data_IF_608227998488
#
_entry.id   IF_608227998488
#
_cell.length_a   1.000
_cell.length_b   1.000
_cell.length_c   1.000
_cell.angle_alpha   90.00
_cell.angle_beta   90.00
_cell.angle_gamma   90.00
#
_symmetry.space_group_name_H-M   'P 1'
#
loop_
_entity.id
_entity.type
_entity.pdbx_description
1 polymer ?
#
# COMPACT_ATOMS: atom_id res chain seq x y z
N UNK A 1 -20.18 0.21 15.04
CA UNK A 1 -20.92 -1.03 14.43
C UNK A 1 -19.33 -1.95 14.47
N UNK A 2 -20.13 -3.36 15.20
CA UNK A 2 -18.71 -4.33 15.25
C UNK A 2 -19.01 -4.91 14.61
N UNK A 3 -17.26 -5.40 14.05
CA UNK A 3 -16.93 -6.30 13.26
C UNK A 3 -16.61 -7.99 13.89
N UNK A 4 -17.25 -9.01 13.14
CA UNK A 4 -17.36 -10.32 14.40
C UNK A 4 -16.77 -11.12 13.25
N UNK A 5 -15.97 -12.16 14.21
CA UNK A 5 -14.66 -12.88 12.87
C UNK A 5 -15.31 -14.35 13.99
N UNK A 6 -14.56 -15.47 12.73
CA UNK A 6 -14.62 -16.51 13.03
C UNK A 6 -13.73 -17.32 12.42
N UNK A 7 -12.97 -18.01 13.05
CA UNK A 7 -11.22 -18.67 12.46
C UNK A 7 -11.75 -20.24 12.25
N UNK A 8 -11.51 -20.50 10.64
CA UNK A 8 -11.95 -21.67 10.65
C UNK A 8 -10.70 -22.83 10.91
N UNK A 9 -11.00 -24.44 10.89
CA UNK A 9 -10.21 -25.04 11.09
C UNK A 9 -8.83 -25.25 10.42
N UNK A 10 -9.14 -24.60 9.08
CA UNK A 10 -7.35 -24.39 8.23
C UNK A 10 -6.70 -23.01 8.88
N UNK A 11 -7.52 -22.64 9.37
CA UNK A 11 -6.84 -21.39 10.44
C UNK A 11 -7.29 -20.04 9.34
N UNK A 12 -8.09 -19.73 8.33
CA UNK A 12 -8.48 -19.21 7.39
C UNK A 12 -9.50 -18.00 8.46
N UNK A 13 -9.35 -16.58 8.72
CA UNK A 13 -9.90 -15.77 9.71
C UNK A 13 -11.27 -15.42 8.32
N UNK A 14 -12.25 -15.62 9.23
CA UNK A 14 -13.57 -14.96 8.31
C UNK A 14 -13.95 -13.45 8.95
N UNK A 15 -13.89 -12.37 8.26
CA UNK A 15 -14.37 -11.38 9.24
C UNK A 15 -15.50 -10.94 8.85
N UNK A 16 -16.42 -10.15 9.51
CA UNK A 16 -17.75 -9.49 8.87
C UNK A 16 -18.69 -8.11 9.36
N UNK A 17 -18.64 -7.33 8.83
CA UNK A 17 -19.32 -6.08 9.68
C UNK A 17 -20.09 -5.60 8.73
N UNK A 18 -21.55 -5.88 9.29
CA UNK A 18 -22.92 -5.46 8.93
C UNK A 18 -23.16 -3.94 9.19
N UNK A 19 -23.19 -3.13 7.59
CA UNK A 19 -23.65 -1.66 7.66
C UNK A 19 -25.21 -2.08 7.54
N UNK A 20 -25.78 -0.96 8.34
CA UNK A 20 -27.43 -1.49 8.65
C UNK A 20 -28.36 -0.87 7.77
N UNK A 21 -28.02 0.36 6.66
CA UNK A 21 -28.54 0.97 5.52
C UNK A 21 -28.13 0.59 4.76
N UNK A 22 -27.09 -0.55 4.19
CA UNK A 22 -26.37 -0.53 2.92
C UNK A 22 -27.41 -1.44 2.17
N UNK A 23 -27.28 -1.49 0.87
CA UNK A 23 -28.29 -2.12 -0.23
C UNK A 23 -27.09 -2.69 -0.72
N UNK A 24 -25.56 -2.70 -0.45
CA UNK A 24 -24.36 -3.46 -1.39
C UNK A 24 -23.65 -4.55 -0.14
N UNK A 25 -22.81 -5.48 -0.41
CA UNK A 25 -21.55 -6.31 -0.31
C UNK A 25 -20.29 -5.84 -0.61
N UNK A 26 -19.38 -5.18 -0.17
CA UNK A 26 -18.46 -5.86 -0.52
C UNK A 26 -17.46 -6.89 -0.11
N UNK A 27 -17.27 -7.73 -0.91
CA UNK A 27 -16.70 -8.75 -0.47
C UNK A 27 -15.26 -9.53 -0.62
N UNK A 28 -14.46 -9.92 -0.39
CA UNK A 28 -12.67 -10.18 -1.10
C UNK A 28 -12.23 -10.89 -0.27
N UNK A 29 -11.19 -11.85 -0.41
CA UNK A 29 -10.25 -12.60 -0.15
C UNK A 29 -8.79 -12.26 0.28
N UNK A 30 -7.99 -11.57 1.15
CA UNK A 30 -6.68 -10.84 1.24
C UNK A 30 -5.70 -11.31 1.91
N UNK A 31 -4.83 -11.97 0.93
CA UNK A 31 -3.32 -12.62 1.27
C UNK A 31 -1.79 -11.65 1.78
N UNK A 32 -1.71 -11.99 2.77
CA UNK A 32 -0.48 -11.48 3.90
C UNK A 32 1.01 -11.93 2.83
N UNK A 33 0.84 -11.64 1.30
CA UNK A 33 1.85 -11.53 0.11
C UNK A 33 1.37 -10.67 -0.48
N UNK A 34 2.62 -10.21 -1.23
CA UNK A 34 3.23 -9.14 -2.29
C UNK A 34 4.08 -9.09 -2.86
N UNK A 35 4.84 -8.33 -3.63
CA UNK A 35 5.89 -8.13 -3.95
C UNK A 35 7.08 -8.17 -2.85
N UNK A 36 7.63 -7.76 -2.01
CA UNK A 36 7.95 -8.10 -0.74
C UNK A 36 8.40 -10.26 -0.76
N UNK A 37 7.82 -10.68 -0.75
CA UNK A 37 7.54 -11.99 -0.95
C UNK A 37 8.14 -12.71 -2.08
N UNK A 38 8.64 -12.02 -2.77
CA UNK A 38 9.05 -12.75 -4.35
C UNK A 38 10.32 -12.74 -4.07
N UNK A 39 11.20 -14.10 -4.32
CA UNK A 39 12.80 -14.08 -4.74
C UNK A 39 13.26 -13.26 -5.92
N UNK A 40 14.42 -13.17 -5.55
CA UNK A 40 14.90 -12.65 -7.05
C UNK A 40 14.66 -12.99 -8.03
N UNK A 41 14.48 -13.87 -8.23
CA UNK A 41 13.95 -14.63 -9.72
C UNK A 41 12.62 -14.43 -9.70
N UNK A 42 11.82 -14.31 -8.88
CA UNK A 42 10.30 -14.41 -8.85
C UNK A 42 9.59 -12.76 -8.74
N UNK A 43 10.84 -11.67 -9.12
CA UNK A 43 10.19 -10.04 -9.52
C UNK A 43 9.27 -10.43 -10.32
N UNK A 44 8.23 -9.55 -9.71
CA UNK A 44 6.91 -9.22 -10.63
C UNK A 44 5.77 -10.39 -10.62
N UNK A 45 5.97 -11.76 -9.86
CA UNK A 45 5.73 -12.75 -10.14
C UNK A 45 4.14 -12.17 -9.04
N UNK A 46 3.80 -11.62 -8.24
CA UNK A 46 2.94 -11.49 -7.09
C UNK A 46 1.41 -10.79 -7.85
N UNK A 47 2.36 -10.03 -8.83
CA UNK A 47 1.26 -8.91 -9.90
C UNK A 47 1.07 -9.59 -10.87
N UNK A 48 1.42 -10.38 -11.67
CA UNK A 48 1.85 -11.27 -12.67
C UNK A 48 0.58 -12.62 -12.45
N UNK A 49 0.62 -13.15 -10.86
CA UNK A 49 -0.79 -13.40 -10.53
C UNK A 49 -1.64 -13.34 -10.22
N UNK A 50 -1.78 -12.03 -9.70
CA UNK A 50 -2.87 -11.24 -10.07
C UNK A 50 -3.42 -11.54 -11.23
N UNK A 51 -3.12 -10.45 -12.27
CA UNK A 51 -3.50 -11.23 -13.69
C UNK A 51 -4.17 -12.56 -14.01
N UNK A 52 -3.01 -13.27 -13.88
CA UNK A 52 -3.42 -14.85 -14.11
C UNK A 52 -4.42 -15.30 -13.49
N UNK A 53 -5.06 -14.99 -12.04
CA UNK A 53 -6.08 -15.62 -11.71
C UNK A 53 -6.92 -15.28 -12.01
N UNK A 54 -7.48 -14.46 -13.26
CA UNK A 54 -8.74 -13.87 -14.10
C UNK A 54 -9.08 -15.09 -14.88
N UNK A 55 -7.37 -15.43 -15.60
CA UNK A 55 -7.35 -15.70 -16.95
C UNK A 55 -8.41 -17.19 -17.32
N UNK A 56 -8.37 -17.70 -16.50
CA UNK A 56 -9.43 -18.81 -16.17
C UNK A 56 -9.44 -20.12 -15.10
N UNK A 57 -10.07 -20.60 -14.81
CA UNK A 57 -10.23 -21.35 -13.83
C UNK A 57 -10.55 -22.94 -14.56
N UNK A 58 -10.89 -24.28 -13.96
CA UNK A 58 -11.03 -25.77 -14.17
C UNK A 58 -12.34 -25.33 -14.43
N UNK A 59 -13.57 -24.42 -13.71
CA UNK A 59 -15.19 -24.46 -13.90
C UNK A 59 -15.60 -23.72 -14.95
N UNK A 60 -14.30 -21.79 -15.48
CA UNK A 60 -14.71 -20.50 -15.97
C UNK A 60 -13.77 -20.57 -16.40
N UNK A 61 -14.21 -19.83 -17.62
CA UNK A 61 -12.86 -19.53 -18.75
C UNK A 61 -12.96 -18.04 -18.01
N UNK A 62 -11.93 -16.82 -18.82
CA UNK A 62 -11.87 -15.52 -18.15
C UNK A 62 -13.02 -14.84 -18.63
N UNK A 63 -13.97 -14.90 -19.46
CA UNK A 63 -14.65 -14.22 -20.34
C UNK A 63 -16.08 -14.50 -18.76
N UNK A 64 -16.51 -16.07 -18.59
CA UNK A 64 -17.29 -16.27 -17.72
C UNK A 64 -16.96 -16.28 -16.34
N UNK A 65 -15.93 -15.43 -15.87
CA UNK A 65 -15.54 -15.04 -14.65
C UNK A 65 -16.31 -13.45 -14.51
N UNK A 66 -15.65 -12.71 -15.33
CA UNK A 66 -16.27 -11.25 -15.71
C UNK A 66 -18.01 -11.59 -16.12
N UNK A 67 -18.51 -12.28 -17.20
CA UNK A 67 -19.71 -12.65 -17.29
C UNK A 67 -20.42 -12.64 -15.94
N UNK A 68 -20.75 -13.85 -15.14
CA UNK A 68 -21.20 -14.01 -14.00
C UNK A 68 -21.38 -13.18 -12.79
N UNK A 69 -20.34 -12.27 -12.98
CA UNK A 69 -20.42 -11.06 -12.08
C UNK A 69 -21.09 -9.65 -12.71
N UNK A 70 -20.90 -8.96 -13.90
CA UNK A 70 -21.90 -8.16 -14.20
C UNK A 70 -22.81 -8.82 -14.34
N UNK A 71 -23.24 -9.98 -14.67
CA UNK A 71 -25.09 -10.23 -15.09
C UNK A 71 -25.16 -10.24 -14.14
N UNK A 72 -25.19 -9.39 -12.68
CA UNK A 72 -25.95 -9.66 -11.49
C UNK A 72 -25.67 -8.29 -11.26
N UNK A 73 -24.98 -7.62 -11.81
CA UNK A 73 -24.91 -6.11 -12.04
C UNK A 73 -23.65 -5.87 -10.93
N UNK A 74 -22.79 -6.56 -10.39
CA UNK A 74 -21.10 -6.52 -9.69
C UNK A 74 -20.18 -6.05 -10.49
N UNK A 75 -19.08 -6.05 -9.14
CA UNK A 75 -17.79 -6.21 -10.33
C UNK A 75 -17.01 -6.69 -9.19
N UNK A 76 -16.19 -7.13 -9.90
CA UNK A 76 -14.81 -8.08 -8.96
C UNK A 76 -13.38 -7.62 -9.27
N UNK A 77 -12.46 -7.33 -8.80
CA UNK A 77 -11.22 -6.58 -8.64
C UNK A 77 -10.23 -7.36 -7.97
N UNK A 78 -8.98 -7.28 -8.75
CA UNK A 78 -7.64 -7.36 -7.71
C UNK A 78 -6.65 -6.11 -7.12
N UNK A 79 -5.77 -6.36 -6.07
CA UNK A 79 -4.78 -5.64 -6.12
C UNK A 79 -3.57 -5.95 -5.70
N UNK A 80 -2.24 -5.58 -6.25
CA UNK A 80 -1.11 -6.37 -5.36
C UNK A 80 -0.19 -5.10 -5.04
N UNK A 81 0.25 -5.32 -3.55
CA UNK A 81 0.75 -3.97 -2.94
C UNK A 81 2.36 -4.93 -2.42
N UNK A 82 2.72 -4.19 -1.89
CA UNK A 82 4.35 -4.47 -1.30
C UNK A 82 3.83 -5.70 -0.19
N UNK A 83 3.41 -5.78 0.74
CA UNK A 83 2.91 -6.62 1.76
C UNK A 83 1.68 -7.86 1.51
N UNK A 84 0.44 -7.33 0.61
CA UNK A 84 -0.84 -8.16 0.64
C UNK A 84 -1.27 -8.18 -0.84
N UNK A 85 -1.76 -9.10 -1.06
CA UNK A 85 -3.04 -9.40 -2.33
C UNK A 85 -3.94 -9.58 -2.13
N UNK A 86 -5.02 -8.37 -2.60
CA UNK A 86 -6.35 -8.80 -2.61
C UNK A 86 -7.24 -9.14 -3.56
N UNK A 87 -8.11 -10.10 -3.63
CA UNK A 87 -9.39 -10.23 -4.56
C UNK A 87 -10.30 -10.18 -3.96
N UNK A 88 -11.41 -8.70 -4.51
CA UNK A 88 -12.70 -8.43 -3.94
C UNK A 88 -13.72 -7.82 -5.33
N UNK A 89 -14.72 -8.12 -4.70
CA UNK A 89 -15.89 -8.00 -5.51
C UNK A 89 -16.52 -6.88 -4.39
N UNK A 90 -17.84 -6.06 -5.06
CA UNK A 90 -18.57 -5.27 -5.10
C UNK A 90 -19.97 -6.03 -5.54
N UNK A 91 -21.26 -6.45 -4.47
CA UNK A 91 -21.94 -6.83 -5.53
C UNK A 91 -23.47 -6.46 -4.23
N UNK A 92 -24.81 -6.53 -5.11
CA UNK A 92 -26.07 -6.94 -4.27
C UNK A 92 -25.51 -7.50 -2.72
N UNK A 93 -26.56 -7.87 -2.15
CA UNK A 93 -26.72 -8.95 -1.27
C UNK A 93 -26.85 -10.27 -1.43
N UNK A 94 -27.67 -10.46 -2.32
CA UNK A 94 -28.68 -11.49 -2.49
C UNK A 94 -27.95 -12.88 -3.39
N UNK A 95 -26.44 -11.56 -4.00
CA UNK A 95 -25.51 -12.67 -5.20
C UNK A 95 -24.03 -12.69 -4.10
N UNK A 96 -24.25 -12.27 -2.67
CA UNK A 96 -22.87 -12.46 -2.23
C UNK A 96 -22.50 -14.07 -2.34
N UNK A 97 -22.90 -14.69 -2.42
CA UNK A 97 -22.42 -16.49 -2.57
C UNK A 97 -21.29 -16.29 -3.92
N UNK A 98 -22.72 -15.90 -5.05
CA UNK A 98 -21.79 -15.79 -6.30
C UNK A 98 -20.36 -15.77 -6.28
N UNK A 99 -20.50 -14.27 -5.63
CA UNK A 99 -18.67 -13.71 -5.43
C UNK A 99 -17.50 -14.40 -4.89
N UNK A 100 -19.19 -14.82 -3.51
CA UNK A 100 -17.48 -15.77 -2.93
C UNK A 100 -17.61 -17.14 -3.63
N UNK A 101 -17.85 -18.00 -4.21
CA UNK A 101 -18.00 -18.58 -5.35
C UNK A 101 -16.67 -18.84 -6.07
N UNK A 102 -16.79 -17.45 -6.98
CA UNK A 102 -15.80 -17.00 -7.94
C UNK A 102 -14.68 -16.72 -7.55
N UNK A 103 -14.79 -15.76 -6.37
CA UNK A 103 -13.56 -15.68 -5.55
C UNK A 103 -12.60 -16.33 -4.94
N UNK A 104 -13.27 -17.85 -4.45
CA UNK A 104 -12.85 -18.61 -4.30
C UNK A 104 -11.98 -19.66 -5.35
N UNK A 105 -13.24 -20.20 -6.81
CA UNK A 105 -12.35 -20.80 -7.45
C UNK A 105 -11.17 -20.41 -8.75
N UNK A 106 -11.06 -18.95 -8.05
CA UNK A 106 -10.02 -18.02 -9.22
C UNK A 106 -8.96 -18.01 -8.33
N UNK A 107 -9.04 -18.51 -6.55
CA UNK A 107 -7.54 -19.02 -5.93
C UNK A 107 -7.74 -20.34 -5.90
N UNK A 108 -8.71 -20.79 -5.44
CA UNK A 108 -8.40 -23.10 -5.43
C UNK A 108 -8.18 -23.80 -7.02
N UNK A 109 -8.71 -23.17 -7.95
CA UNK A 109 -8.21 -23.92 -9.23
C UNK A 109 -8.39 -23.00 -10.53
N UNK A 110 -7.07 -21.90 -9.81
CA UNK A 110 -6.42 -21.31 -11.52
C UNK A 110 -5.62 -22.56 -12.43
N UNK A 111 -6.05 -22.03 -13.86
CA UNK A 111 -5.56 -22.93 -15.16
C UNK A 111 -4.22 -22.57 -15.47
N UNK A 112 -3.42 -21.41 -15.12
CA UNK A 112 -2.56 -20.94 -15.84
C UNK A 112 -1.81 -21.19 -17.06
N UNK A 113 -3.08 -21.19 -18.20
CA UNK A 113 -2.54 -21.62 -19.30
C UNK A 113 -1.93 -20.67 -19.96
N UNK A 114 -0.95 -21.63 -20.73
CA UNK A 114 0.27 -20.85 -21.32
C UNK A 114 0.62 -19.83 -22.74
N UNK A 115 -1.16 -20.07 -23.22
CA UNK A 115 -0.74 -18.71 -24.08
C UNK A 115 -1.58 -17.84 -23.57
N UNK A 116 -2.71 -17.94 -22.75
CA UNK A 116 -2.75 -16.67 -21.56
C UNK A 116 -1.95 -15.90 -20.97
N UNK A 117 -0.71 -16.58 -20.59
CA UNK A 117 0.37 -16.34 -19.65
C UNK A 117 1.50 -15.45 -20.77
N UNK A 118 1.43 -16.40 -21.99
CA UNK A 118 2.40 -14.72 -22.82
C UNK A 118 1.49 -13.50 -23.31
N UNK A 119 0.44 -13.89 -23.52
CA UNK A 119 -0.61 -12.71 -23.88
C UNK A 119 -0.75 -11.67 -22.20
N UNK A 120 -0.72 -11.89 -21.38
CA UNK A 120 -0.50 -11.25 -20.00
C UNK A 120 0.72 -10.87 -19.79
N UNK A 121 1.95 -10.99 -20.29
CA UNK A 121 3.04 -10.70 -20.11
C UNK A 121 3.10 -9.51 -20.84
N UNK A 122 2.73 -9.47 -22.06
CA UNK A 122 2.62 -8.34 -22.97
C UNK A 122 1.71 -7.54 -22.49
N UNK A 123 0.80 -7.52 -21.94
CA UNK A 123 -0.23 -6.42 -21.07
C UNK A 123 0.34 -5.90 -19.86
N UNK A 124 1.28 -6.65 -18.87
CA UNK A 124 2.43 -6.37 -18.13
C UNK A 124 3.40 -5.52 -18.57
N UNK A 125 3.85 -5.77 -19.85
CA UNK A 125 5.20 -5.02 -20.37
C UNK A 125 4.44 -3.48 -20.79
N UNK A 126 3.21 -3.46 -20.99
CA UNK A 126 2.45 -1.66 -21.76
C UNK A 126 2.07 -1.01 -20.64
N UNK A 127 1.85 -1.95 -19.16
CA UNK A 127 1.91 -1.19 -17.82
C UNK A 127 3.20 -0.88 -17.54
N UNK A 128 3.76 -1.14 -17.41
CA UNK A 128 5.79 -1.34 -17.26
C UNK A 128 5.87 -0.16 -18.28
N UNK A 129 5.54 -0.39 -19.40
CA UNK A 129 6.15 1.27 -20.27
C UNK A 129 5.24 2.26 -19.95
N UNK A 130 3.96 2.20 -19.25
CA UNK A 130 3.14 3.33 -19.07
C UNK A 130 3.48 4.17 -18.01
N UNK A 131 4.09 2.99 -16.92
CA UNK A 131 4.85 3.59 -15.53
C UNK A 131 5.95 4.18 -15.73
N UNK A 132 6.89 4.01 -16.20
CA UNK A 132 8.29 4.45 -17.21
C UNK A 132 7.76 5.64 -17.55
N UNK A 133 7.02 6.05 -18.73
CA UNK A 133 6.66 6.79 -19.10
C UNK A 133 5.24 8.02 -17.93
N UNK A 134 5.43 7.49 -16.72
CA UNK A 134 4.76 8.58 -15.66
C UNK A 134 5.86 9.03 -14.88
N UNK A 135 6.34 10.27 -15.27
CA UNK A 135 7.60 10.48 -14.15
C UNK A 135 7.18 10.66 -12.50
N UNK A 136 6.06 11.04 -12.39
CA UNK A 136 5.19 10.91 -11.21
C UNK A 136 5.08 9.60 -10.54
N UNK A 137 5.05 8.42 -10.70
CA UNK A 137 4.66 7.30 -11.22
C UNK A 137 6.08 6.50 -10.86
N UNK A 138 7.31 6.73 -11.94
CA UNK A 138 8.23 6.13 -11.93
C UNK A 138 9.26 6.86 -10.68
N UNK A 139 9.11 7.72 -10.29
CA UNK A 139 9.70 8.52 -9.06
C UNK A 139 9.61 7.83 -7.75
N UNK A 140 8.56 6.95 -7.60
CA UNK A 140 8.44 6.24 -6.49
C UNK A 140 8.88 4.64 -6.22
N UNK A 141 9.21 4.41 -7.37
CA UNK A 141 9.64 3.30 -7.70
C UNK A 141 11.44 3.45 -7.31
N UNK A 142 11.97 4.33 -7.99
CA UNK A 142 13.37 4.88 -8.10
C UNK A 142 13.45 5.69 -6.54
N UNK A 143 12.40 5.69 -5.69
CA UNK A 143 12.69 6.22 -4.36
C UNK A 143 12.72 4.44 -3.52
N UNK A 144 11.52 3.94 -3.72
CA UNK A 144 11.61 2.80 -3.19
C UNK A 144 12.97 1.79 -3.08
N UNK A 145 13.69 1.79 -4.71
CA UNK A 145 14.91 1.30 -4.95
C UNK A 145 16.14 1.83 -4.16
N UNK A 146 15.98 3.01 -3.90
CA UNK A 146 17.25 3.83 -3.09
C UNK A 146 17.17 3.63 -1.82
N UNK A 147 15.46 3.53 -1.33
CA UNK A 147 15.70 3.54 0.53
C UNK A 147 16.05 2.24 1.14
N UNK A 148 15.62 1.14 0.09
CA UNK A 148 15.70 -0.17 0.71
C UNK A 148 16.54 -1.04 -1.02
N UNK A 149 17.81 -0.36 -1.00
CA UNK A 149 18.86 -0.99 -2.45
C UNK A 149 18.51 -2.37 -1.97
N UNK A 150 18.75 -2.95 -2.71
CA UNK A 150 18.88 -4.23 -3.39
C UNK A 150 18.40 -5.63 -2.45
N UNK A 151 17.13 -4.85 -1.96
CA UNK A 151 16.19 -5.73 -1.39
C UNK A 151 14.42 -5.94 -1.90
N UNK A 152 14.24 -6.93 -1.59
CA UNK A 152 12.65 -7.60 -2.16
C UNK A 152 11.49 -5.96 -1.95
N UNK A 153 11.43 -5.92 -0.92
CA UNK A 153 10.70 -4.11 -0.49
C UNK A 153 10.87 -2.95 -1.35
N UNK A 154 12.16 -3.10 -2.18
CA UNK A 154 12.24 -1.63 -2.75
C UNK A 154 12.11 -2.07 -3.91
N UNK A 155 11.91 -3.01 -4.65
CA UNK A 155 11.56 -3.54 -6.31
C UNK A 155 10.21 -2.97 -6.59
N UNK A 156 10.07 -2.97 -7.83
CA UNK A 156 8.83 -2.41 -8.18
C UNK A 156 7.63 -3.52 -8.29
N UNK A 157 6.96 -3.18 -8.13
CA UNK A 157 5.64 -4.18 -8.22
C UNK A 157 5.12 -4.96 -9.05
N UNK A 158 5.31 -4.53 -10.60
CA UNK A 158 5.24 -4.72 -12.00
C UNK A 158 6.19 -6.24 -12.00
N UNK A 159 7.79 -5.64 -11.34
CA UNK A 159 8.43 -6.49 -11.71
C UNK A 159 9.54 -5.18 -13.12
N UNK A 160 10.52 -6.67 -14.02
CA UNK A 160 10.93 -6.63 -15.05
C UNK A 160 11.09 -6.69 -16.51
N UNK A 161 10.83 -6.22 -17.41
CA UNK A 161 11.20 -6.75 -18.50
C UNK A 161 12.20 -8.01 -18.81
N UNK A 162 13.02 -8.47 -18.39
CA UNK A 162 13.41 -9.60 -18.11
C UNK A 162 12.77 -10.14 -17.33
N UNK A 163 12.33 -10.17 -16.06
CA UNK A 163 11.94 -11.05 -15.02
C UNK A 163 10.87 -11.77 -15.62
N UNK A 164 9.32 -11.03 -16.18
CA UNK A 164 8.23 -11.30 -16.73
C UNK A 164 8.48 -12.44 -17.69
N UNK A 165 9.78 -12.30 -18.51
CA UNK A 165 10.40 -13.44 -19.78
C UNK A 165 10.22 -14.74 -18.99
N UNK A 166 11.08 -15.01 -17.97
CA UNK A 166 11.61 -15.82 -17.38
C UNK A 166 10.00 -17.07 -16.80
N UNK A 167 8.75 -16.16 -16.63
CA UNK A 167 7.89 -16.66 -15.86
C UNK A 167 7.33 -17.95 -16.82
N UNK A 168 6.62 -19.34 -16.06
CA UNK A 168 6.00 -20.34 -16.18
C UNK A 168 4.96 -20.53 -15.55
N UNK A 169 4.19 -21.40 -15.94
CA UNK A 169 2.52 -21.68 -15.02
C UNK A 169 3.00 -22.59 -14.07
N UNK A 170 4.40 -23.21 -13.36
CA UNK A 170 4.62 -23.73 -12.45
C UNK A 170 4.90 -22.35 -11.90
N UNK A 171 5.99 -21.09 -11.90
CA UNK A 171 6.36 -20.09 -10.90
C UNK A 171 4.87 -20.08 -9.97
N UNK A 172 3.91 -19.51 -10.79
CA UNK A 172 2.30 -19.01 -10.02
C UNK A 172 2.33 -20.41 -8.73
N UNK A 173 2.17 -21.34 -9.27
CA UNK A 173 1.73 -22.90 -8.77
C UNK A 173 2.60 -22.62 -7.64
N UNK A 174 4.11 -22.44 -7.54
CA UNK A 174 5.25 -22.81 -6.47
C UNK A 174 4.73 -21.66 -5.28
N UNK A 175 4.44 -19.98 -5.95
CA UNK A 175 4.17 -19.32 -5.41
C UNK A 175 2.89 -19.25 -4.36
N UNK A 176 2.07 -19.80 -4.64
CA UNK A 176 0.93 -19.80 -4.08
C UNK A 176 1.00 -21.02 -2.99
N UNK A 177 1.80 -22.18 -3.56
CA UNK A 177 2.11 -22.74 -2.27
C UNK A 177 2.59 -22.62 -1.04
N UNK A 178 3.60 -21.37 -1.13
CA UNK A 178 4.20 -20.91 -0.41
C UNK A 178 3.39 -20.14 0.44
N UNK A 179 2.54 -18.95 -0.34
CA UNK A 179 1.71 -18.05 0.43
C UNK A 179 1.16 -17.89 0.43
N UNK A 180 0.04 -19.06 0.11
CA UNK A 180 -1.69 -19.19 -0.33
C UNK A 180 -2.35 -20.39 0.60
N UNK A 181 -2.28 -20.01 1.80
CA UNK A 181 -2.72 -20.92 2.94
C UNK A 181 -3.64 -20.48 4.18
N UNK A 182 -4.57 -21.26 4.53
CA UNK A 182 -5.07 -20.44 5.71
C UNK A 182 -5.32 -19.65 6.41
N UNK A 183 -4.01 -19.75 7.73
CA UNK A 183 -3.55 -18.96 8.29
C UNK A 183 -2.58 -17.55 8.02
N UNK A 184 -2.52 -17.59 6.61
CA UNK A 184 -2.24 -16.47 5.38
C UNK A 184 -3.02 -15.13 5.03
N UNK A 185 -4.50 -16.22 5.45
CA UNK A 185 -5.81 -14.83 4.47
C UNK A 185 -6.64 -15.06 5.37
N UNK A 186 -7.53 -13.71 5.30
CA UNK A 186 -8.47 -12.93 5.28
C UNK A 186 -9.60 -13.01 4.65
N UNK A 187 -10.76 -13.74 4.55
CA UNK A 187 -12.20 -13.65 4.01
C UNK A 187 -12.85 -12.41 4.57
N UNK A 188 -13.30 -11.20 4.07
CA UNK A 188 -13.69 -10.04 4.65
C UNK A 188 -14.99 -9.89 3.98
N UNK A 189 -15.66 -9.60 4.61
CA UNK A 189 -17.38 -8.95 4.06
C UNK A 189 -17.96 -7.87 4.63
N UNK A 190 -18.56 -6.83 3.83
CA UNK A 190 -18.80 -5.65 4.73
C UNK A 190 -20.04 -5.00 3.82
N UNK A 191 -20.94 -4.29 4.87
CA UNK A 191 -21.77 -4.19 4.13
C UNK A 191 -23.76 -5.08 4.37
N UNK A 192 -24.45 -4.99 4.00
CA UNK A 192 -25.90 -5.52 3.49
C UNK A 192 -25.16 -7.27 3.91
N UNK A 193 -24.80 -7.57 4.99
CA UNK A 193 -24.35 -8.90 5.09
C UNK A 193 -24.80 -9.54 6.29
N UNK A 194 -24.69 -11.33 6.72
CA UNK A 194 -25.14 -12.09 7.64
C UNK A 194 -23.81 -12.74 7.70
N UNK A 195 -23.50 -12.80 8.96
CA UNK A 195 -22.37 -13.44 9.89
C UNK A 195 -22.27 -14.95 9.04
N UNK A 196 -23.29 -15.63 10.36
CA UNK A 196 -23.89 -17.04 9.98
C UNK A 196 -23.41 -17.46 8.52
N UNK A 197 -24.62 -16.95 7.58
CA UNK A 197 -24.27 -17.38 6.11
C UNK A 197 -23.05 -17.09 5.21
N UNK A 198 -22.57 -15.95 5.79
CA UNK A 198 -21.26 -16.04 5.00
C UNK A 198 -20.03 -16.43 5.49
N UNK A 199 -19.68 -17.11 6.93
CA UNK A 199 -19.11 -17.93 7.47
C UNK A 199 -19.22 -19.26 6.69
N UNK A 200 -20.64 -20.09 6.58
CA UNK A 200 -21.17 -21.03 5.75
C UNK A 200 -20.43 -21.25 4.51
N UNK A 201 -20.59 -20.20 3.99
CA UNK A 201 -20.36 -20.14 2.34
C UNK A 201 -18.89 -19.91 1.85
N UNK A 202 -18.61 -19.37 2.89
CA UNK A 202 -16.79 -19.28 2.92
C UNK A 202 -15.94 -20.50 3.00
N UNK A 203 -16.70 -21.07 4.35
CA UNK A 203 -16.43 -22.35 4.53
C UNK A 203 -16.24 -23.88 3.37
N UNK A 204 -18.04 -23.25 2.96
CA UNK A 204 -18.00 -24.76 1.72
C UNK A 204 -16.51 -24.30 0.86
N UNK A 205 -16.24 -22.93 0.28
CA UNK A 205 -15.01 -22.99 -0.70
C UNK A 205 -13.93 -23.56 -0.19
N UNK A 206 -13.41 -22.92 0.59
CA UNK A 206 -12.09 -22.62 1.32
C UNK A 206 -11.97 -23.46 2.88
N UNK A 207 -13.29 -23.82 2.85
CA UNK A 207 -12.71 -25.05 3.89
C UNK A 207 -11.55 -26.14 4.24
N UNK A 208 -11.25 -26.45 2.54
CA UNK A 208 -10.03 -27.79 2.51
C UNK A 208 -8.65 -26.60 2.02
N UNK A 209 -8.78 -25.46 2.07
CA UNK A 209 -7.38 -24.89 2.02
C UNK A 209 -6.12 -25.16 3.09
N UNK A 210 -5.00 -25.54 2.19
CA UNK A 210 -3.73 -25.94 2.87
C UNK A 210 -3.12 -25.29 4.33
N UNK A 211 -3.11 -25.87 5.60
CA UNK A 211 -2.45 -25.21 6.49
C UNK A 211 -1.05 -24.81 5.77
N UNK A 212 -0.23 -24.23 6.47
CA UNK A 212 1.09 -23.90 6.37
C UNK A 212 1.96 -24.97 6.71
N UNK A 213 3.14 -24.98 5.85
CA UNK A 213 3.76 -26.55 5.83
C UNK A 213 5.35 -26.05 6.07
N UNK A 214 5.30 -24.78 5.79
CA UNK A 214 6.51 -24.28 6.56
C UNK A 214 6.76 -22.65 6.31
N UNK A 215 6.92 -21.97 7.78
CA UNK A 215 7.35 -20.53 7.81
C UNK A 215 8.10 -19.94 6.98
N UNK A 216 7.83 -19.68 6.09
CA UNK A 216 8.44 -18.24 5.56
C UNK A 216 8.59 -16.78 6.28
N UNK A 217 9.84 -16.72 6.31
CA UNK A 217 9.75 -15.36 6.96
C UNK A 217 10.85 -14.44 6.16
N UNK A 218 10.73 -13.33 5.56
CA UNK A 218 11.36 -12.66 5.54
C UNK A 218 12.22 -11.78 6.13
N UNK A 219 13.50 -11.23 5.36
CA UNK A 219 14.51 -10.88 5.60
C UNK A 219 13.74 -9.36 6.59
N UNK A 220 14.55 -8.72 6.96
CA UNK A 220 14.25 -7.72 7.88
C UNK A 220 14.42 -6.41 7.39
N UNK A 221 13.60 -5.30 6.92
CA UNK A 221 14.21 -4.37 6.04
C UNK A 221 15.03 -3.32 6.78
N UNK A 222 15.65 -3.12 5.82
CA UNK A 222 16.91 -1.72 6.63
C UNK A 222 16.64 -0.90 5.56
N UNK A 223 16.55 0.04 5.59
CA UNK A 223 17.11 1.34 5.52
C UNK A 223 17.76 1.83 5.31
N UNK A 224 18.63 2.34 3.77
CA UNK A 224 20.03 2.18 3.26
C UNK A 224 20.08 3.96 3.31
N UNK A 225 19.07 4.53 2.84
CA UNK A 225 19.25 5.74 2.20
C UNK A 225 20.64 5.98 0.92
N UNK A 226 20.08 6.86 0.01
CA UNK A 226 20.85 7.59 -1.02
C UNK A 226 20.09 8.50 -2.11
N UNK A 227 20.51 8.32 -3.48
CA UNK A 227 20.45 8.89 -4.60
C UNK A 227 19.77 7.86 -5.84
N UNK A 228 18.51 8.18 -6.41
CA UNK A 228 18.53 7.65 -7.62
C UNK A 228 18.23 9.34 -8.59
N UNK A 229 18.56 9.66 -9.65
CA UNK A 229 18.09 10.37 -10.68
C UNK A 229 18.13 9.61 -12.32
N UNK A 230 17.03 10.34 -12.92
CA UNK A 230 16.74 10.14 -13.77
C UNK A 230 16.90 11.17 -14.68
N UNK A 231 17.37 11.69 -15.31
CA UNK A 231 17.05 12.75 -16.33
C UNK A 231 16.33 12.70 -17.58
N UNK A 232 15.35 13.71 -17.79
CA UNK A 232 14.49 13.49 -19.13
C UNK A 232 14.28 14.84 -19.43
N UNK A 233 13.79 15.02 -20.88
CA UNK A 233 13.37 16.08 -20.99
C UNK A 233 12.05 16.33 -20.86
N UNK A 234 11.59 16.90 -20.13
CA UNK A 234 10.47 17.46 -19.20
C UNK A 234 10.47 18.69 -18.42
N UNK A 235 8.94 19.34 -18.91
CA UNK A 235 8.75 20.75 -17.91
C UNK A 235 9.22 21.46 -16.56
N UNK A 236 8.78 19.75 -15.99
CA UNK A 236 9.05 19.86 -14.21
C UNK A 236 9.67 18.51 -13.59
N UNK A 237 10.47 18.97 -13.13
CA UNK A 237 11.09 17.40 -12.10
C UNK A 237 10.15 17.22 -11.47
N UNK A 238 9.92 15.82 -10.79
CA UNK A 238 9.19 15.12 -10.03
C UNK A 238 10.00 14.87 -8.81
N UNK A 239 9.92 14.42 -7.40
CA UNK A 239 11.11 14.75 -6.58
C UNK A 239 10.31 13.53 -5.62
N UNK A 240 11.40 13.03 -5.16
CA UNK A 240 10.62 12.42 -3.94
C UNK A 240 11.53 12.34 -2.91
N UNK A 241 11.54 13.26 -1.68
CA UNK A 241 12.79 12.74 -1.02
C UNK A 241 12.22 12.12 0.74
N UNK A 242 12.95 11.73 1.27
CA UNK A 242 12.49 10.84 2.42
C UNK A 242 13.57 10.08 3.34
N UNK A 243 13.34 9.50 4.34
CA UNK A 243 13.96 9.52 5.91
C UNK A 243 13.17 7.64 5.73
N UNK A 244 14.64 7.28 6.91
CA UNK A 244 13.71 5.91 7.42
C UNK A 244 12.25 6.34 8.34
N UNK A 245 11.07 5.83 8.05
CA UNK A 245 10.56 5.80 9.16
C UNK A 245 9.63 4.61 10.04
N UNK A 246 8.71 4.55 10.61
CA UNK A 246 8.39 3.72 11.64
C UNK A 246 7.45 2.71 10.95
N UNK A 247 7.64 1.16 11.49
CA UNK A 247 6.45 0.21 11.41
C UNK A 247 5.19 0.85 11.72
N UNK A 248 4.18 -0.12 11.06
CA UNK A 248 2.89 0.15 11.70
C UNK A 248 2.99 -0.73 13.20
N UNK A 249 3.88 -1.89 13.63
CA UNK A 249 3.49 -2.29 14.83
C UNK A 249 3.89 -1.35 15.81
N UNK A 250 4.48 -0.12 15.49
CA UNK A 250 4.88 0.15 16.61
C UNK A 250 4.21 1.73 17.37
N UNK A 251 4.39 1.91 18.38
CA UNK A 251 3.76 3.18 19.41
C UNK A 251 3.69 4.39 18.66
N UNK A 252 4.70 4.56 17.87
CA UNK A 252 5.19 5.79 17.31
C UNK A 252 4.50 5.80 16.07
N UNK A 253 3.72 4.78 15.04
CA UNK A 253 3.00 5.23 13.60
C UNK A 253 2.31 6.30 13.65
N UNK A 254 1.24 6.76 14.94
CA UNK A 254 0.25 7.43 14.79
C UNK A 254 1.12 8.92 15.08
N UNK A 255 2.08 8.90 15.73
CA UNK A 255 2.71 10.04 15.90
C UNK A 255 3.46 10.18 14.23
N UNK A 256 3.87 9.58 13.91
CA UNK A 256 4.59 9.94 12.20
C UNK A 256 3.14 10.29 11.26
N UNK A 257 1.92 9.50 11.26
CA UNK A 257 1.02 10.23 10.59
C UNK A 257 0.82 11.30 11.15
N UNK A 258 0.26 11.81 11.93
CA UNK A 258 0.10 13.13 12.80
C UNK A 258 0.92 14.20 11.95
N UNK A 259 2.80 14.22 12.27
CA UNK A 259 3.79 14.79 11.92
C UNK A 259 3.42 14.70 10.19
N UNK A 260 3.35 13.80 9.26
CA UNK A 260 2.99 13.81 7.96
C UNK A 260 1.91 14.90 8.04
N UNK A 261 0.92 14.82 8.58
CA UNK A 261 -0.13 16.00 8.23
C UNK A 261 -0.01 17.28 8.79
N UNK A 262 1.03 17.55 9.68
CA UNK A 262 1.23 18.80 10.13
C UNK A 262 2.33 19.17 8.92
N UNK A 263 3.16 18.39 8.28
CA UNK A 263 4.17 18.81 7.49
C UNK A 263 3.47 19.33 5.81
N UNK A 264 2.87 18.56 5.85
CA UNK A 264 2.42 18.52 4.06
C UNK A 264 1.01 17.53 3.87
N UNK A 265 0.36 17.35 4.90
CA UNK A 265 -1.24 16.80 4.77
C UNK A 265 -2.59 17.25 4.12
N UNK A 266 -2.12 18.79 3.65
CA UNK A 266 -3.02 19.31 3.11
C UNK A 266 -2.99 20.95 2.87
N UNK A 267 -4.37 21.76 2.75
CA UNK A 267 -3.60 22.90 2.37
C UNK A 267 -3.37 23.61 3.74
N UNK A 268 -3.45 23.47 4.42
CA UNK A 268 -3.20 24.54 5.84
C UNK A 268 -1.65 23.85 6.41
N UNK A 269 -1.02 23.00 5.98
CA UNK A 269 0.06 22.64 6.32
C UNK A 269 1.51 23.10 6.06
N UNK A 270 2.82 23.27 6.50
CA UNK A 270 3.49 23.77 6.40
C UNK A 270 4.19 24.08 4.97
N UNK A 271 4.30 22.88 4.26
CA UNK A 271 4.72 22.67 3.08
C UNK A 271 3.61 23.51 2.19
N UNK A 272 2.54 23.02 2.29
CA UNK A 272 1.55 24.01 1.35
C UNK A 272 1.85 25.04 1.16
N UNK A 273 1.46 25.86 2.70
CA UNK A 273 1.58 27.26 2.54
C UNK A 273 2.85 28.16 2.17
N UNK A 274 4.00 27.33 2.92
CA UNK A 274 5.51 27.84 2.81
C UNK A 274 6.05 28.56 1.28
N UNK A 275 5.29 26.92 0.83
CA UNK A 275 6.44 26.36 -0.77
C UNK A 275 5.44 26.85 -1.83
N UNK A 276 3.84 26.50 -1.94
CA UNK A 276 3.11 26.34 -2.97
C UNK A 276 2.58 27.68 -3.01
N UNK A 277 1.72 28.34 -1.53
CA UNK A 277 0.85 29.61 -1.81
C UNK A 277 1.51 30.75 -1.30
N UNK A 278 2.85 30.59 -0.90
CA UNK A 278 3.87 32.07 -0.27
C UNK A 278 4.89 32.20 -1.73
N UNK A 279 5.54 31.01 -2.25
CA UNK A 279 6.48 30.89 -2.55
C UNK A 279 6.53 30.60 -4.49
N UNK A 280 5.24 29.81 -4.52
CA UNK A 280 4.75 29.61 -5.80
C UNK A 280 6.13 28.63 -6.75
N UNK A 281 6.52 27.79 -5.67
CA UNK A 281 7.64 26.90 -6.45
C UNK A 281 7.36 25.84 -7.08
N UNK A 282 6.17 24.74 -6.50
CA UNK A 282 5.53 23.91 -6.98
C UNK A 282 4.20 23.94 -7.13
N UNK A 283 3.63 23.31 -7.75
CA UNK A 283 1.83 22.98 -7.82
C UNK A 283 1.64 22.09 -7.42
N UNK A 284 2.52 21.18 -6.78
CA UNK A 284 1.95 19.81 -6.12
C UNK A 284 2.87 19.52 -4.74
N UNK A 285 3.07 19.54 -3.47
CA UNK A 285 3.61 19.45 -2.52
C UNK A 285 2.42 17.99 -1.30
N UNK A 286 2.77 17.21 -0.72
CA UNK A 286 2.59 16.84 0.04
C UNK A 286 3.78 15.86 1.04
N UNK A 287 3.33 15.32 2.61
CA UNK A 287 4.25 14.77 3.01
C UNK A 287 3.29 13.28 3.70
N UNK A 288 4.06 12.40 3.52
CA UNK A 288 3.45 11.01 3.69
C UNK A 288 3.86 10.13 4.52
N UNK A 289 3.69 8.89 5.27
CA UNK A 289 4.20 8.11 5.81
C UNK A 289 3.76 6.45 6.05
N UNK A 290 4.58 5.92 5.27
CA UNK A 290 4.41 4.20 4.91
C UNK A 290 4.72 3.63 6.20
N UNK A 291 4.08 2.49 6.54
CA UNK A 291 4.50 1.85 7.34
C UNK A 291 4.35 0.29 6.69
N UNK A 292 5.39 -0.46 7.09
CA UNK A 292 5.39 -1.95 6.53
C UNK A 292 5.35 -2.74 8.06
N UNK A 293 5.51 -3.88 7.71
CA UNK A 293 5.62 -5.13 9.06
C UNK A 293 6.72 -4.88 9.77
N UNK A 294 7.80 -4.34 9.38
CA UNK A 294 9.11 -4.26 10.43
C UNK A 294 9.87 -2.91 9.94
N UNK A 295 9.67 -2.08 8.76
CA UNK A 295 10.54 -0.96 8.53
C UNK A 295 9.15 -0.17 8.37
N UNK A 296 9.60 1.28 7.96
CA UNK A 296 8.73 2.64 7.35
C UNK A 296 9.66 3.55 6.51
N UNK A 297 8.74 4.24 6.01
CA UNK A 297 9.30 5.39 4.93
C UNK A 297 8.33 6.29 5.35
N UNK A 298 9.49 7.89 5.96
CA UNK A 298 8.11 8.91 6.01
C UNK A 298 8.90 9.69 4.32
N UNK A 299 8.10 10.26 3.79
CA UNK A 299 8.70 10.91 2.64
C UNK A 299 8.04 12.38 2.43
N UNK A 300 8.63 12.95 1.17
CA UNK A 300 7.66 14.21 0.90
C UNK A 300 8.07 14.09 -0.69
N UNK A 301 6.77 14.11 -0.86
CA UNK A 301 7.04 14.75 -2.66
C UNK A 301 6.46 15.71 -3.36
N UNK A 302 7.37 16.34 -4.39
CA UNK A 302 7.01 17.61 -5.17
C UNK A 302 7.10 17.42 -6.15
N UNK A 303 6.77 18.38 -7.33
CA UNK A 303 6.64 18.89 -8.51
C UNK A 303 7.21 20.12 -8.94
N UNK A 304 8.36 20.71 -9.27
CA UNK A 304 8.70 22.04 -9.74
C UNK A 304 9.49 22.26 -11.70
N UNK A 305 9.38 23.20 -11.33
CA UNK A 305 10.11 23.44 -12.75
C UNK A 305 11.73 23.46 -12.37
N UNK A 306 12.88 23.45 -13.55
CA UNK A 306 14.53 23.61 -13.42
C UNK A 306 14.88 24.62 -12.52
N UNK A 307 14.39 25.46 -12.49
CA UNK A 307 14.84 26.94 -12.15
C UNK A 307 14.00 26.62 -10.55
N UNK A 308 13.41 26.35 -10.10
CA UNK A 308 12.69 26.34 -8.56
C UNK A 308 13.28 24.86 -7.98
N UNK A 309 13.68 23.84 -8.46
CA UNK A 309 14.46 23.14 -8.17
C UNK A 309 15.37 22.97 -6.26
N UNK A 310 16.32 23.95 -6.71
CA UNK A 310 17.55 23.96 -5.77
C UNK A 310 16.57 24.58 -4.42
N UNK A 311 15.74 26.03 -4.64
CA UNK A 311 14.99 26.57 -3.90
C UNK A 311 14.29 25.54 -3.25
N UNK A 312 13.50 24.61 -3.96
CA UNK A 312 12.25 24.16 -3.34
C UNK A 312 12.95 22.85 -2.80
N UNK A 313 13.93 22.32 -2.40
CA UNK A 313 15.11 21.29 -2.04
C UNK A 313 15.64 22.05 -0.38
N UNK A 314 16.01 23.14 -0.62
CA UNK A 314 16.63 24.06 0.96
C UNK A 314 15.04 24.72 1.47
N UNK A 315 14.00 25.38 0.98
CA UNK A 315 13.21 25.54 2.04
C UNK A 315 12.27 24.02 2.60
N UNK A 316 12.44 23.11 1.73
CA UNK A 316 11.12 21.56 2.05
C UNK A 316 12.90 21.34 3.76
N UNK A 317 13.63 21.26 3.57
CA UNK A 317 14.84 21.44 4.55
C UNK A 317 14.52 22.51 5.72
N UNK A 318 14.73 23.82 5.72
CA UNK A 318 14.21 24.82 6.79
C UNK A 318 12.73 24.55 7.25
N UNK A 319 11.42 24.14 6.22
CA UNK A 319 10.64 23.74 7.02
C UNK A 319 10.68 22.67 8.24
N UNK A 320 11.26 21.29 7.81
CA UNK A 320 11.93 20.39 8.43
C UNK A 320 12.54 20.85 9.36
N UNK A 321 13.37 21.60 9.66
CA UNK A 321 14.19 22.22 11.18
C UNK A 321 13.33 23.03 12.00
N UNK A 322 12.51 23.65 11.18
CA UNK A 322 11.25 24.68 11.79
C UNK A 322 10.38 23.66 12.43
N UNK A 323 9.81 22.78 11.70
CA UNK A 323 8.95 21.57 12.34
C UNK A 323 9.53 21.12 13.66
N UNK A 324 11.00 20.27 13.81
CA UNK A 324 11.47 19.67 14.52
C UNK A 324 11.52 20.61 15.90
N UNK A 325 11.45 21.97 15.53
CA UNK A 325 11.73 22.73 17.38
C UNK A 325 10.40 23.74 17.66
N UNK A 326 9.18 23.75 16.61
CA UNK A 326 8.02 25.20 17.08
C UNK A 326 6.54 24.49 16.74
N UNK A 327 6.58 23.04 16.75
CA UNK A 327 5.22 22.29 16.05
C UNK A 327 4.25 23.47 17.66
N UNK A 328 3.37 23.88 16.91
CA UNK A 328 2.11 24.50 17.74
C UNK A 328 1.21 23.85 17.83
N UNK A 329 0.08 24.16 19.38
CA UNK A 329 -0.67 23.15 19.67
C UNK A 329 -2.34 23.34 18.72
N UNK A 330 -2.28 24.63 18.45
CA UNK A 330 -3.05 24.63 16.83
C UNK A 330 -2.63 23.50 15.59
N UNK A 331 -1.56 23.65 15.03
CA UNK A 331 -1.30 22.54 14.20
C UNK A 331 -1.66 20.76 15.09
N UNK A 332 -0.90 20.70 15.97
CA UNK A 332 -1.88 18.89 16.57
C UNK A 332 -2.92 18.95 16.46
N UNK A 333 -3.31 19.81 17.66
CA UNK A 333 -5.29 19.65 16.94
C UNK A 333 -5.88 20.07 15.88
N UNK A 334 -5.39 20.28 14.80
CA UNK A 334 -5.91 20.24 13.64
C UNK A 334 -5.83 18.72 13.07
N UNK A 335 -4.49 18.61 13.01
CA UNK A 335 -3.88 16.93 12.86
C UNK A 335 -4.67 15.98 13.37
N UNK A 336 -4.79 15.81 14.68
CA UNK A 336 -5.79 15.22 15.29
C UNK A 336 -7.43 15.00 14.83
N UNK A 337 -7.78 16.26 14.69
CA UNK A 337 -8.77 16.34 13.92
C UNK A 337 -9.19 15.30 12.56
N UNK A 338 -8.01 15.87 11.92
CA UNK A 338 -8.12 15.43 10.59
C UNK A 338 -8.04 13.93 10.19
N UNK A 339 -7.22 13.52 11.20
CA UNK A 339 -6.88 12.15 11.13
C UNK A 339 -7.63 11.45 11.49
N UNK A 340 -8.49 11.72 12.86
CA UNK A 340 -9.99 11.03 13.31
C UNK A 340 -10.75 11.13 12.40
N UNK A 341 -11.37 11.63 11.54
CA UNK A 341 -12.21 12.10 10.36
C UNK A 341 -11.66 11.23 9.24
N UNK A 342 -10.79 11.49 9.27
CA UNK A 342 -10.45 10.26 7.52
C UNK A 342 -10.70 8.99 7.98
N UNK A 343 -10.48 8.31 9.43
CA UNK A 343 -10.61 7.24 9.75
C UNK A 343 -12.48 6.69 9.83
N UNK A 344 -13.01 8.12 10.33
CA UNK A 344 -14.29 7.65 10.82
C UNK A 344 -14.72 7.66 9.13
N UNK A 345 -14.47 8.50 8.59
CA UNK A 345 -14.66 8.66 7.04
C UNK A 345 -14.96 7.36 6.20
N UNK A 346 -13.75 6.62 6.21
CA UNK A 346 -13.41 5.57 5.37
C UNK A 346 -13.85 4.38 6.14
N UNK A 347 -14.70 4.84 7.12
CA UNK A 347 -15.81 3.56 7.26
C UNK A 347 -17.22 3.35 6.94
N UNK A 348 -17.15 4.79 6.24
CA UNK A 348 -18.56 5.09 5.70
C UNK A 348 -18.97 3.96 4.26
N UNK A 349 -17.92 3.83 3.86
CA UNK A 349 -17.59 2.96 2.50
C UNK A 349 -17.19 1.37 2.67
N UNK A 350 -17.94 0.49 2.30
CA UNK A 350 -18.05 -1.01 2.08
C UNK A 350 -16.61 -1.36 1.35
N UNK A 351 -16.25 -0.72 0.45
CA UNK A 351 -15.38 -0.76 -0.50
C UNK A 351 -13.91 -0.34 -0.06
N UNK A 352 -13.76 0.78 1.29
CA UNK A 352 -12.72 1.17 2.05
C UNK A 352 -12.90 0.31 3.02
N UNK A 353 -13.81 0.10 3.41
CA UNK A 353 -13.86 -0.83 4.73
C UNK A 353 -13.25 -2.49 4.94
N UNK A 354 -13.76 -3.08 3.74
CA UNK A 354 -13.10 -4.66 4.22
C UNK A 354 -11.84 -4.81 3.64
N UNK A 355 -11.15 -3.98 3.25
CA UNK A 355 -9.61 -4.06 3.13
C UNK A 355 -8.81 -3.64 4.48
N UNK A 356 -9.76 -2.89 5.35
CA UNK A 356 -9.38 -2.13 6.05
C UNK A 356 -9.41 -3.24 7.25
N UNK A 357 -10.12 -4.06 7.54
CA UNK A 357 -10.48 -4.85 8.13
C UNK A 357 -9.79 -6.17 8.08
N UNK A 358 -9.44 -6.59 6.72
CA UNK A 358 -8.65 -7.23 6.62
C UNK A 358 -6.95 -7.13 7.04
N UNK A 359 -6.86 -6.12 6.69
CA UNK A 359 -5.15 -5.53 7.01
C UNK A 359 -4.78 -5.48 8.03
N UNK A 360 -5.53 -4.96 9.26
CA UNK A 360 -5.74 -5.06 10.63
C UNK A 360 -5.58 -6.48 11.09
N UNK A 361 -6.44 -7.76 10.56
CA UNK A 361 -6.23 -9.12 11.05
C UNK A 361 -5.25 -9.41 10.27
N UNK A 362 -4.88 -9.49 9.56
CA UNK A 362 -3.13 -10.10 8.86
C UNK A 362 -2.23 -9.34 9.05
N UNK A 363 -2.50 -8.32 10.25
CA UNK A 363 -1.34 -7.14 10.58
C UNK A 363 -1.08 -7.65 12.10
N UNK A 364 -1.98 -7.03 12.91
CA UNK A 364 -1.88 -7.63 14.13
C UNK A 364 -2.86 -8.66 14.89
N UNK A 365 -3.55 -9.41 14.03
CA UNK A 365 -4.42 -10.50 14.31
C UNK A 365 -5.63 -10.16 14.90
N UNK A 366 -6.17 -8.87 15.29
CA UNK A 366 -6.72 -8.18 15.63
C UNK A 366 -7.40 -6.71 15.08
N UNK A 367 -8.88 -6.87 15.49
CA UNK A 367 -9.48 -5.52 14.88
C UNK A 367 -8.97 -4.82 16.24
N UNK A 368 -8.51 -3.40 16.13
CA UNK A 368 -7.90 -2.06 16.71
C UNK A 368 -9.62 -1.16 16.75
N UNK A 369 -10.51 -1.23 18.06
CA UNK A 369 -11.70 -0.29 18.18
C UNK A 369 -11.09 1.20 17.93
N UNK A 370 -11.80 1.62 17.12
CA UNK A 370 -12.19 3.13 16.76
C UNK A 370 -11.56 3.74 18.29
N UNK A 371 -12.43 3.67 19.39
CA UNK A 371 -11.83 4.28 20.61
C UNK A 371 -10.24 3.83 20.81
N UNK A 372 -10.00 3.00 21.17
CA UNK A 372 -8.39 2.44 21.29
C UNK A 372 -7.84 3.34 20.69
N UNK A 373 -7.72 3.36 19.05
CA UNK A 373 -7.14 3.87 18.09
C UNK A 373 -6.61 5.80 18.64
N UNK A 374 -8.54 6.24 18.66
CA UNK A 374 -8.59 7.70 19.41
C UNK A 374 -8.03 7.41 20.51
N UNK A 375 -7.74 6.96 21.31
CA UNK A 375 -7.00 7.12 22.79
C UNK A 375 -5.82 7.10 22.47
N UNK A 376 -5.13 6.57 21.59
CA UNK A 376 -3.50 6.33 21.44
C UNK A 376 -3.07 7.86 20.58
N UNK A 377 -4.21 8.86 19.73
CA UNK A 377 -4.14 9.63 18.86
C UNK A 377 -4.19 11.08 20.01
N UNK A 378 -4.95 10.58 20.98
CA UNK A 378 -5.36 12.27 21.84
C UNK A 378 -4.18 12.30 22.69
N UNK A 379 -3.05 11.05 23.32
CA UNK A 379 -2.39 10.45 23.83
C UNK A 379 -0.91 11.71 23.69
N UNK A 380 -0.59 11.48 22.07
CA UNK A 380 0.08 12.64 21.55
C UNK A 380 0.39 13.93 21.92
N UNK A 381 1.60 14.30 22.38
CA UNK A 381 2.45 15.06 22.92
C UNK A 381 2.69 15.74 21.76
N UNK A 382 3.08 17.65 21.41
CA UNK A 382 3.99 17.93 20.88
C UNK A 382 5.88 17.55 20.97
N UNK A 383 6.07 17.20 22.52
CA UNK A 383 6.86 16.25 22.78
C UNK A 383 7.19 15.13 21.98
N UNK A 384 6.15 14.12 22.04
CA UNK A 384 6.44 12.99 20.71
C UNK A 384 6.68 13.53 19.81
N UNK A 385 5.91 14.55 19.13
CA UNK A 385 6.34 14.67 17.42
C UNK A 385 7.50 15.19 17.61
N UNK A 386 8.02 16.17 17.99
CA UNK A 386 9.09 16.74 18.13
C UNK A 386 10.40 15.40 18.34
N UNK A 387 10.49 14.78 19.34
CA UNK A 387 11.27 13.24 19.33
C UNK A 387 11.24 12.79 18.25
N UNK A 388 10.61 12.51 17.48
CA UNK A 388 10.06 11.51 16.60
C UNK A 388 11.01 12.43 15.43
N UNK A 389 10.42 13.43 15.05
CA UNK A 389 10.88 14.31 13.99
C UNK A 389 12.18 14.65 13.86
N UNK A 390 13.09 14.74 15.57
CA UNK A 390 14.55 14.76 15.59
C UNK A 390 14.97 13.42 15.42
N UNK A 391 14.12 12.23 15.33
CA UNK A 391 14.46 10.69 15.21
C UNK A 391 14.76 10.27 13.82
N UNK A 392 13.46 11.14 13.01
CA UNK A 392 13.54 10.91 11.18
C UNK A 392 14.73 11.47 11.01
N UNK A 393 14.24 12.60 11.04
CA UNK A 393 15.18 13.20 10.09
C UNK A 393 16.47 13.75 10.13
N UNK A 394 17.29 13.57 11.12
CA UNK A 394 18.61 13.56 11.18
C UNK A 394 19.49 12.40 12.09
N UNK A 395 18.27 11.61 12.16
CA UNK A 395 19.42 10.22 12.82
C UNK A 395 19.34 9.23 11.80
N UNK A 396 18.83 9.65 10.11
CA UNK A 396 18.76 8.45 9.07
C UNK A 396 19.00 9.71 7.87
N UNK A 397 20.21 8.30 7.29
CA UNK A 397 20.28 8.86 5.83
C UNK A 397 19.31 9.59 5.11
N UNK A 398 19.13 10.43 4.20
CA UNK A 398 17.99 11.06 3.48
C UNK A 398 18.19 9.82 2.23
N UNK A 399 16.74 9.42 1.75
CA UNK A 399 17.02 8.82 0.38
C UNK A 399 16.31 10.13 -0.34
N UNK A 400 16.80 10.50 -1.64
CA UNK A 400 16.05 11.20 -2.68
C UNK A 400 15.94 10.48 -4.24
N UNK A 401 14.66 10.42 -4.65
CA UNK A 401 14.62 10.26 -6.04
C UNK A 401 14.45 11.23 -7.10
N UNK A 402 14.70 11.50 -8.08
CA UNK A 402 13.96 12.50 -9.01
C UNK A 402 14.23 12.16 -10.75
N UNK A 403 13.01 12.21 -11.49
CA UNK A 403 12.35 12.32 -12.91
C UNK A 403 12.65 13.81 -13.11
N UNK A 404 13.23 13.58 -14.48
CA UNK A 404 13.03 15.26 -15.42
C UNK A 404 14.05 16.04 -15.43
N UNK A 405 13.88 17.33 -15.48
CA UNK A 405 14.92 18.33 -15.82
C UNK A 405 15.72 18.50 -14.14
N UNK A 406 16.60 17.46 -13.65
CA UNK A 406 17.53 17.26 -12.46
C UNK A 406 18.71 17.64 -12.07
N UNK A 407 19.19 18.49 -13.32
CA UNK A 407 20.81 18.59 -13.04
C UNK A 407 21.51 19.35 -12.02
N UNK A 408 20.56 19.88 -11.79
CA UNK A 408 20.91 21.20 -10.62
C UNK A 408 20.43 20.43 -9.31
N UNK A 409 20.35 19.19 -8.92
CA UNK A 409 19.59 18.78 -7.87
C UNK A 409 21.25 18.26 -6.43
N UNK A 410 21.11 18.83 -5.55
CA UNK A 410 21.66 18.64 -4.50
C UNK A 410 22.23 17.00 -4.38
N UNK A 411 22.88 17.12 -4.10
CA UNK A 411 23.82 15.80 -3.81
C UNK A 411 23.53 15.08 -2.24
N UNK A 412 24.01 13.61 -1.91
CA UNK A 412 23.14 13.21 -0.73
C UNK A 412 24.04 13.96 0.46
N UNK A 413 25.46 14.00 0.27
CA UNK A 413 26.60 14.99 0.73
C UNK A 413 25.73 16.14 1.41
N UNK A 414 25.36 17.07 0.14
CA UNK A 414 25.09 18.74 0.45
C UNK A 414 23.39 18.69 1.37
N UNK A 415 22.59 17.44 1.18
CA UNK A 415 21.51 17.58 1.55
C UNK A 415 21.64 17.31 3.01
N UNK A 416 22.77 16.26 3.43
CA UNK A 416 22.88 16.13 4.63
C UNK A 416 23.68 17.10 5.93
N UNK A 417 24.69 17.77 5.00
CA UNK A 417 24.80 19.19 5.45
C UNK A 417 24.00 19.78 5.45
N UNK A 418 22.99 20.44 4.89
CA UNK A 418 22.36 21.08 5.43
C UNK A 418 21.33 20.80 6.68
N UNK A 419 20.89 19.55 6.40
CA UNK A 419 20.49 19.30 7.31
C UNK A 419 20.97 19.08 8.89
N UNK A 420 22.26 18.90 9.06
CA UNK A 420 23.10 18.67 10.08
C UNK A 420 23.29 20.46 10.81
N UNK A 421 23.41 21.20 9.71
CA UNK A 421 23.42 23.20 10.13
C UNK A 421 21.85 23.42 10.70
#
# INVERSE_FOLDING_TARGET
MKVITTRLNNGLTIATQKILESESVTTGLWIKSGSRNEAAAEHGLAHMLEHMAFKGTKKRTARDIAQEIEDVGGEINASTSVEITGYFSHILPNDTDLAIEILSDIICNPVFDSQELEKEKHVVLQEIGSNNDSPSDIVFDHFMAVAFKEQAIGRPILGTEQSLQTFQPKDFKNFMAKHYYGENMVFAGVGAVDHDKFVKSVENYLGDLPKQQEKHQNKPAKYIGGRIIDPRELMDAQIVMGFEGCTYLKPHFYTAQLLSLILGGGMSSRLFQNIREKLGLCYSIYAFHWGFSDNGIFGISASTNKEGLEKLIKTIIEEIKLLTNNISENELKRAVAQYKAAIIMSHESSAARAPTIARQLLTYGEILPNKEIFKRIDNITITDLKKLSEKIFFNSKPSIAAVGPVENLLSTEELSNLLAQ
#
